data_IF_375357993891
#
_entry.id   IF_375357993891
#
_cell.length_a   1.000
_cell.length_b   1.000
_cell.length_c   1.000
_cell.angle_alpha   90.00
_cell.angle_beta   90.00
_cell.angle_gamma   90.00
#
_symmetry.space_group_name_H-M   'P 1'
#
loop_
_entity.id
_entity.type
_entity.pdbx_description
1 polymer ?
#
# COMPACT_ATOMS: atom_id res chain seq x y z
N UNK A 1 -57.14 -15.89 -23.68
CA UNK A 1 -57.80 -15.10 -25.04
C UNK A 1 -57.29 -13.31 -23.49
N UNK A 2 -56.22 -12.63 -23.79
CA UNK A 2 -55.57 -11.99 -25.02
C UNK A 2 -54.05 -11.37 -24.82
N UNK A 3 -53.15 -11.31 -25.72
CA UNK A 3 -52.19 -9.97 -25.81
C UNK A 3 -51.47 -9.31 -24.12
N UNK A 4 -50.47 -8.64 -24.34
CA UNK A 4 -49.12 -8.88 -24.77
C UNK A 4 -48.91 -7.54 -25.29
N UNK A 5 -47.73 -6.87 -25.17
CA UNK A 5 -47.13 -5.29 -25.44
C UNK A 5 -45.71 -5.53 -24.74
N UNK A 6 -45.18 -5.51 -25.33
CA UNK A 6 -43.83 -5.08 -24.79
C UNK A 6 -43.48 -3.99 -26.02
N UNK A 7 -42.81 -2.69 -25.43
CA UNK A 7 -42.08 -1.75 -25.63
C UNK A 7 -41.01 -1.53 -26.39
N UNK A 8 -41.19 -2.42 -27.22
CA UNK A 8 -40.15 -2.30 -28.81
C UNK A 8 -39.85 -0.94 -29.44
N UNK A 9 -38.86 0.06 -29.49
CA UNK A 9 -38.88 1.01 -30.18
C UNK A 9 -38.84 0.15 -31.70
N UNK A 10 -39.53 0.89 -32.78
CA UNK A 10 -39.51 0.60 -34.16
C UNK A 10 -38.07 1.09 -34.78
N UNK A 11 -37.14 -0.13 -35.04
CA UNK A 11 -36.15 0.06 -36.31
C UNK A 11 -36.59 -0.12 -37.38
N UNK A 12 -36.51 1.24 -38.32
CA UNK A 12 -36.73 1.39 -39.53
C UNK A 12 -35.96 1.91 -40.23
N UNK A 13 -35.21 1.11 -41.50
CA UNK A 13 -34.11 0.75 -42.49
C UNK A 13 -32.60 1.00 -41.79
N UNK A 14 -32.77 0.82 -40.64
CA UNK A 14 -31.15 0.24 -40.00
C UNK A 14 -30.31 1.24 -39.51
N UNK A 15 -31.30 2.65 -39.61
CA UNK A 15 -30.40 3.78 -38.28
C UNK A 15 -31.37 3.88 -36.82
N UNK A 16 -30.44 3.72 -36.22
CA UNK A 16 -31.80 4.50 -34.81
C UNK A 16 -31.39 5.86 -34.98
N UNK A 17 -32.91 6.37 -34.77
CA UNK A 17 -33.09 7.67 -34.27
C UNK A 17 -31.82 8.42 -33.10
N UNK A 18 -31.03 8.61 -32.91
CA UNK A 18 -30.80 9.31 -32.46
C UNK A 18 -31.38 10.91 -32.08
N UNK A 19 -32.14 10.38 -31.02
CA UNK A 19 -33.09 11.86 -29.98
C UNK A 19 -31.73 12.87 -29.58
N UNK A 20 -32.03 13.40 -30.25
CA UNK A 20 -30.98 14.99 -29.92
C UNK A 20 -31.94 15.98 -28.92
N UNK A 21 -31.79 15.46 -27.78
CA UNK A 21 -32.07 16.14 -26.84
C UNK A 21 -31.50 17.13 -26.00
N UNK A 22 -31.02 18.01 -26.83
CA UNK A 22 -30.41 19.49 -25.97
C UNK A 22 -31.66 20.24 -24.95
N UNK A 23 -31.66 19.52 -23.88
CA UNK A 23 -32.19 20.60 -22.53
C UNK A 23 -31.89 20.94 -21.42
N UNK A 24 -31.25 21.83 -20.62
CA UNK A 24 -31.00 22.03 -19.33
C UNK A 24 -32.77 21.57 -18.76
N UNK A 25 -31.01 21.86 -17.17
CA UNK A 25 -32.47 22.40 -15.77
C UNK A 25 -33.26 21.14 -14.99
N UNK A 26 -32.34 21.14 -13.83
CA UNK A 26 -33.55 21.19 -12.68
C UNK A 26 -34.32 19.61 -12.23
N UNK A 27 -33.53 18.84 -11.53
CA UNK A 27 -33.79 18.72 -9.86
C UNK A 27 -35.39 17.33 -9.74
N UNK A 28 -34.87 16.13 -9.63
CA UNK A 28 -35.63 15.36 -8.63
C UNK A 28 -35.16 14.29 -8.11
N UNK A 29 -34.68 14.75 -6.78
CA UNK A 29 -34.25 13.19 -5.40
C UNK A 29 -35.15 11.82 -5.98
N UNK A 30 -34.42 10.44 -6.11
CA UNK A 30 -35.68 9.38 -5.98
C UNK A 30 -34.03 8.44 -5.56
N UNK A 31 -34.48 7.92 -4.55
CA UNK A 31 -33.34 6.50 -4.09
C UNK A 31 -33.58 5.54 -4.52
N UNK A 32 -32.82 4.70 -4.78
CA UNK A 32 -32.75 2.88 -5.08
C UNK A 32 -32.04 2.62 -6.03
N UNK A 33 -31.43 1.49 -5.42
CA UNK A 33 -30.38 0.10 -6.64
C UNK A 33 -29.60 0.60 -6.82
N UNK A 34 -28.29 0.85 -6.35
CA UNK A 34 -27.02 0.55 -6.69
C UNK A 34 -26.66 -1.37 -6.76
N UNK A 35 -27.47 -1.73 -7.82
CA UNK A 35 -27.46 -3.32 -8.14
C UNK A 35 -27.32 -3.18 -9.96
N UNK A 36 -26.39 -4.05 -10.09
CA UNK A 36 -25.99 -4.18 -11.39
C UNK A 36 -24.96 -3.25 -12.50
N UNK A 37 -24.22 -2.95 -11.90
CA UNK A 37 -23.05 -2.56 -12.97
C UNK A 37 -21.80 -3.40 -13.19
N UNK A 38 -22.18 -4.60 -12.36
CA UNK A 38 -21.13 -5.22 -12.91
C UNK A 38 -21.27 -6.73 -13.94
N UNK A 39 -22.37 -6.86 -13.94
CA UNK A 39 -23.20 -8.18 -15.10
C UNK A 39 -22.77 -7.39 -16.32
N UNK A 40 -23.16 -5.88 -16.41
CA UNK A 40 -22.78 -5.07 -18.15
C UNK A 40 -21.35 -5.31 -18.84
N UNK A 41 -20.52 -5.57 -18.19
CA UNK A 41 -19.09 -5.90 -18.34
C UNK A 41 -18.80 -7.53 -19.39
N UNK A 42 -19.14 -7.97 -18.88
CA UNK A 42 -19.50 -9.73 -19.15
C UNK A 42 -20.97 -10.08 -20.38
N UNK A 43 -22.54 -9.30 -19.75
CA UNK A 43 -23.16 -9.35 -20.71
C UNK A 43 -22.97 -8.39 -21.82
N UNK A 44 -22.69 -7.65 -22.06
CA UNK A 44 -22.28 -6.43 -23.43
C UNK A 44 -21.20 -7.50 -24.10
N UNK A 45 -20.21 -8.41 -24.12
CA UNK A 45 -19.06 -9.05 -24.39
C UNK A 45 -19.81 -10.06 -25.58
N UNK A 46 -20.78 -10.55 -24.67
CA UNK A 46 -21.48 -11.94 -25.38
C UNK A 46 -22.75 -11.15 -26.46
N UNK A 47 -22.98 -10.19 -25.93
CA UNK A 47 -24.13 -9.15 -26.72
C UNK A 47 -23.32 -8.78 -28.47
N UNK A 48 -22.42 -8.76 -28.03
CA UNK A 48 -21.49 -8.01 -28.86
C UNK A 48 -21.27 -8.68 -29.93
N UNK A 49 -20.73 -10.24 -29.69
CA UNK A 49 -20.25 -11.39 -30.60
C UNK A 49 -21.21 -11.58 -30.95
N UNK A 50 -22.54 -11.68 -30.62
CA UNK A 50 -23.90 -12.25 -31.14
C UNK A 50 -24.01 -10.79 -32.46
N UNK A 51 -23.93 -9.75 -32.07
CA UNK A 51 -24.01 -9.07 -33.14
C UNK A 51 -23.00 -8.83 -34.05
N UNK A 52 -21.34 -9.48 -33.50
CA UNK A 52 -20.29 -9.59 -34.98
C UNK A 52 -21.13 -10.78 -36.00
N UNK A 53 -21.18 -12.05 -35.21
CA UNK A 53 -21.92 -13.37 -35.72
C UNK A 53 -23.11 -12.93 -36.67
N UNK A 54 -24.27 -11.84 -36.18
CA UNK A 54 -25.20 -11.78 -37.07
C UNK A 54 -24.75 -10.71 -38.18
N UNK A 55 -24.04 -9.78 -38.15
CA UNK A 55 -23.58 -9.27 -39.30
C UNK A 55 -22.75 -9.62 -40.16
N UNK A 56 -22.14 -10.47 -39.81
CA UNK A 56 -21.17 -11.47 -40.72
C UNK A 56 -21.92 -12.62 -41.75
N UNK A 57 -23.58 -13.09 -41.20
CA UNK A 57 -24.24 -13.56 -41.89
C UNK A 57 -25.30 -12.89 -42.58
N UNK A 58 -25.99 -11.60 -42.38
CA UNK A 58 -26.50 -10.39 -43.07
C UNK A 58 -25.77 -9.49 -43.85
N UNK A 59 -24.84 -8.99 -43.61
CA UNK A 59 -23.79 -7.62 -45.12
C UNK A 59 -24.20 -8.16 -46.19
N UNK A 60 -24.91 -6.97 -46.65
CA UNK A 60 -24.52 -6.56 -48.08
C UNK A 60 -23.40 -6.38 -48.57
N UNK A 61 -22.72 -7.05 -49.78
CA UNK A 61 -21.41 -6.44 -49.89
C UNK A 61 -20.95 -5.18 -50.28
N UNK A 62 -21.98 -4.05 -50.40
CA UNK A 62 -21.78 -2.88 -51.43
C UNK A 62 -21.35 -2.18 -49.98
N UNK A 63 -21.47 -2.14 -48.48
CA UNK A 63 -21.35 -1.30 -47.80
C UNK A 63 -20.40 -1.65 -46.26
N UNK A 64 -19.90 -2.29 -46.74
CA UNK A 64 -18.65 -2.89 -45.27
C UNK A 64 -18.07 -2.11 -44.52
N UNK A 65 -17.67 -1.14 -44.64
CA UNK A 65 -17.07 0.16 -44.21
C UNK A 65 -17.54 0.66 -42.41
N UNK A 66 -18.98 0.69 -42.18
CA UNK A 66 -18.87 1.51 -41.28
C UNK A 66 -19.29 0.48 -39.95
N UNK A 67 -19.78 -0.63 -40.44
CA UNK A 67 -19.37 -1.54 -39.18
C UNK A 67 -18.38 -2.02 -38.45
N UNK A 68 -17.23 -2.19 -39.57
CA UNK A 68 -15.89 -2.36 -39.63
C UNK A 68 -14.90 -1.38 -38.26
N UNK A 69 -15.34 -0.58 -38.71
CA UNK A 69 -14.48 1.00 -37.94
C UNK A 69 -15.32 0.89 -36.48
N UNK A 70 -16.57 0.45 -36.13
CA UNK A 70 -17.63 0.41 -35.02
C UNK A 70 -16.49 -0.60 -34.00
N UNK A 71 -16.20 -1.70 -34.95
CA UNK A 71 -16.01 -3.09 -33.82
C UNK A 71 -14.22 -2.84 -33.97
N UNK A 72 -13.90 -2.50 -34.75
CA UNK A 72 -12.24 -2.07 -34.40
C UNK A 72 -11.73 -0.80 -33.10
N UNK A 73 -13.25 -0.25 -32.86
CA UNK A 73 -13.40 0.80 -31.73
C UNK A 73 -13.53 0.17 -30.61
N UNK A 74 -14.34 -0.82 -30.60
CA UNK A 74 -15.19 -1.79 -29.14
C UNK A 74 -14.03 -2.46 -29.24
N UNK A 75 -13.36 -3.38 -29.79
CA UNK A 75 -11.84 -4.07 -29.46
C UNK A 75 -11.16 -3.69 -28.91
N UNK A 76 -10.18 -1.63 -29.27
CA UNK A 76 -9.84 -0.57 -28.73
C UNK A 76 -10.19 -0.72 -27.40
N UNK A 77 -11.29 -0.26 -26.91
CA UNK A 77 -11.82 -0.41 -25.53
C UNK A 77 -12.06 -1.43 -24.57
N UNK A 78 -11.88 -2.39 -25.50
CA UNK A 78 -12.69 -3.84 -24.40
C UNK A 78 -10.70 -4.43 -24.55
N UNK A 79 -9.73 -4.39 -25.09
CA UNK A 79 -8.36 -3.84 -24.86
C UNK A 79 -8.13 -3.42 -23.96
N UNK A 80 -8.24 -1.99 -23.99
CA UNK A 80 -8.38 -0.72 -22.68
C UNK A 80 -8.57 -1.33 -21.66
N UNK A 81 -9.91 -1.72 -21.52
CA UNK A 81 -10.23 -2.23 -20.09
C UNK A 81 -9.55 -3.04 -19.68
N UNK A 82 -9.70 -4.31 -20.49
CA UNK A 82 -8.34 -5.34 -20.02
C UNK A 82 -7.19 -4.99 -18.92
N UNK A 83 -7.03 -4.24 -20.13
CA UNK A 83 -5.33 -3.64 -19.63
C UNK A 83 -5.62 -3.10 -18.19
N UNK A 84 -6.39 -2.46 -17.94
CA UNK A 84 -6.58 -1.44 -16.40
C UNK A 84 -6.80 -3.11 -15.51
N UNK A 85 -8.26 -3.51 -15.77
CA UNK A 85 -8.27 -4.30 -15.09
C UNK A 85 -7.03 -5.48 -14.76
N UNK A 86 -6.23 -5.69 -15.57
CA UNK A 86 -4.95 -6.44 -15.50
C UNK A 86 -3.93 -5.42 -14.15
N UNK A 87 -3.85 -4.14 -14.70
CA UNK A 87 -3.27 -3.27 -13.91
C UNK A 87 -3.70 -3.49 -12.42
N UNK A 88 -4.98 -3.35 -12.05
CA UNK A 88 -6.00 -3.25 -11.04
C UNK A 88 -5.48 -4.29 -10.42
N UNK A 89 -5.69 -5.59 -10.87
CA UNK A 89 -5.07 -6.70 -10.05
C UNK A 89 -3.29 -6.81 -9.88
N UNK A 90 -3.28 -6.29 -10.92
CA UNK A 90 -1.27 -6.34 -9.99
C UNK A 90 -1.17 -5.37 -8.90
N UNK A 91 -1.82 -4.10 -9.03
CA UNK A 91 -1.92 -3.30 -7.64
C UNK A 91 -2.29 -3.66 -6.76
N UNK A 92 -3.62 -4.78 -6.66
CA UNK A 92 -4.17 -5.48 -5.10
C UNK A 92 -2.92 -6.62 -4.63
N UNK A 93 -2.49 -7.33 -5.95
CA UNK A 93 -1.69 -8.21 -5.12
C UNK A 93 -0.22 -7.54 -4.74
N UNK A 94 0.65 -6.91 -4.89
CA UNK A 94 1.33 -5.67 -4.77
C UNK A 94 0.94 -5.17 -3.50
N UNK A 95 -0.14 -4.92 -3.28
CA UNK A 95 -0.88 -4.14 -1.86
C UNK A 95 -1.14 -5.45 -1.30
N UNK A 96 -1.62 -6.43 -1.31
CA UNK A 96 -1.79 -7.75 -0.25
C UNK A 96 -0.34 -7.88 0.06
N UNK A 97 0.89 -7.94 -0.38
CA UNK A 97 2.07 -8.40 0.14
C UNK A 97 2.37 -7.49 0.75
N UNK A 98 2.06 -6.51 1.21
CA UNK A 98 2.59 -5.36 1.83
C UNK A 98 1.71 -5.22 3.28
N UNK A 99 0.66 -6.28 3.41
CA UNK A 99 0.42 -6.60 4.90
C UNK A 99 1.45 -7.06 5.82
N UNK A 100 1.38 -6.56 6.97
CA UNK A 100 2.34 -6.42 8.13
C UNK A 100 3.64 -5.81 7.96
N UNK A 101 3.88 -5.27 6.95
CA UNK A 101 5.52 -4.24 6.60
C UNK A 101 4.97 -3.24 7.00
N UNK A 102 6.02 -2.81 7.49
CA UNK A 102 6.04 -1.28 7.29
C UNK A 102 6.44 -0.66 6.51
N UNK A 103 5.60 0.71 6.32
CA UNK A 103 5.90 1.19 4.88
C UNK A 103 5.94 2.56 4.91
N UNK A 104 6.51 3.76 4.20
CA UNK A 104 6.36 4.89 3.82
C UNK A 104 5.58 5.46 3.18
N UNK A 105 4.27 6.28 3.18
CA UNK A 105 3.32 6.92 2.43
C UNK A 105 3.34 8.30 2.52
N UNK A 106 2.96 8.40 1.01
CA UNK A 106 2.84 9.77 0.99
C UNK A 106 1.48 10.41 1.10
N UNK A 107 1.11 11.73 1.31
CA UNK A 107 0.05 12.93 1.51
C UNK A 107 0.37 13.76 1.04
N UNK A 108 -0.98 14.65 0.81
CA UNK A 108 -0.89 16.24 0.40
C UNK A 108 -1.35 16.47 2.07
N UNK A 109 -0.80 17.59 2.32
CA UNK A 109 -1.08 18.22 4.08
C UNK A 109 -2.24 19.57 3.63
N UNK A 110 -2.62 19.66 4.99
CA UNK A 110 -3.55 21.03 4.69
C UNK A 110 -3.32 22.10 3.78
N UNK A 111 -1.53 22.25 3.66
CA UNK A 111 -1.18 23.43 3.11
C UNK A 111 -0.50 22.83 1.84
N UNK A 112 -1.11 21.67 1.07
CA UNK A 112 -0.62 21.97 0.02
C UNK A 112 1.18 20.92 -0.33
N UNK A 113 1.76 21.10 1.19
CA UNK A 113 2.87 20.19 1.35
C UNK A 113 3.05 18.92 1.05
N UNK A 114 3.84 17.63 0.71
CA UNK A 114 4.07 16.35 0.75
C UNK A 114 4.15 16.12 2.22
N UNK A 115 3.40 15.34 2.89
CA UNK A 115 3.76 14.89 3.99
C UNK A 115 3.80 12.89 3.59
N UNK A 116 4.82 12.48 4.68
CA UNK A 116 5.72 11.13 4.42
C UNK A 116 4.97 11.48 6.27
N UNK A 117 4.18 9.37 6.08
CA UNK A 117 3.34 8.80 7.08
C UNK A 117 4.07 7.71 6.82
N UNK A 118 5.20 6.98 8.30
CA UNK A 118 5.23 5.67 8.42
C UNK A 118 4.23 4.55 9.01
N UNK A 119 4.27 4.01 9.35
CA UNK A 119 3.59 2.83 9.81
C UNK A 119 3.50 1.45 9.08
N UNK A 120 3.03 0.46 9.98
CA UNK A 120 2.51 -0.81 9.48
C UNK A 120 1.14 -0.72 8.47
N UNK A 121 1.18 -1.53 7.53
CA UNK A 121 0.10 -1.86 6.87
C UNK A 121 -0.93 -2.96 7.55
N UNK A 122 -1.87 -2.33 8.23
CA UNK A 122 -2.91 -3.23 9.01
C UNK A 122 -3.66 -3.94 7.67
N UNK A 123 -4.10 -3.29 6.79
CA UNK A 123 -4.92 -4.22 5.93
C UNK A 123 -4.83 -3.53 4.71
N UNK A 124 -5.62 -4.40 3.28
CA UNK A 124 -5.43 -4.05 1.93
C UNK A 124 -7.30 -3.84 1.92
N UNK A 125 -7.46 -2.71 1.22
CA UNK A 125 -8.71 -2.77 0.46
C UNK A 125 -8.52 -2.44 -0.79
N UNK A 126 -10.10 -2.63 -1.63
CA UNK A 126 -10.36 -2.42 -3.18
C UNK A 126 -11.52 -1.41 -3.05
N UNK A 127 -11.08 -0.36 -3.78
CA UNK A 127 -12.53 0.76 -3.97
C UNK A 127 -12.48 0.45 -6.02
N UNK A 128 -13.37 -0.04 -6.31
CA UNK A 128 -13.05 -0.50 -7.82
C UNK A 128 -11.96 -0.65 -8.96
N UNK A 129 -11.04 -0.23 -9.35
CA UNK A 129 -9.97 -0.80 -9.40
C UNK A 129 -8.91 -0.11 -8.81
N UNK A 130 -8.95 0.38 -7.79
CA UNK A 130 -7.84 0.96 -6.91
C UNK A 130 -7.75 0.21 -5.67
N UNK A 131 -6.42 0.07 -5.29
CA UNK A 131 -6.38 -0.65 -4.16
C UNK A 131 -5.54 0.15 -3.33
N UNK A 132 -5.66 0.18 -1.76
CA UNK A 132 -5.52 1.02 -0.70
C UNK A 132 -4.98 0.42 0.51
N UNK A 133 -4.37 1.00 1.18
CA UNK A 133 -3.23 0.29 2.11
C UNK A 133 -4.28 1.21 3.31
N UNK A 134 -4.11 0.48 4.39
CA UNK A 134 -4.57 0.94 5.69
C UNK A 134 -3.27 0.96 6.40
N UNK A 135 -2.87 2.34 7.05
CA UNK A 135 -1.51 2.71 7.64
C UNK A 135 -2.60 3.41 8.79
N UNK A 136 -2.09 3.05 10.27
CA UNK A 136 -2.61 4.17 11.35
C UNK A 136 -3.78 4.59 11.70
N UNK A 137 -4.78 3.91 10.73
CA UNK A 137 -6.07 3.69 11.05
C UNK A 137 -6.27 4.52 9.57
N UNK A 138 -5.61 5.80 8.92
CA UNK A 138 -5.84 6.03 7.50
C UNK A 138 -5.61 5.35 6.22
N UNK A 139 -6.45 5.58 5.23
CA UNK A 139 -6.42 5.16 3.51
C UNK A 139 -5.76 5.37 3.16
N UNK A 140 -4.61 4.99 2.19
CA UNK A 140 -3.59 5.38 1.08
C UNK A 140 -3.98 4.73 -0.08
N UNK A 141 -3.90 5.26 -1.50
CA UNK A 141 -3.89 4.69 -2.31
C UNK A 141 -2.26 3.90 -2.87
N UNK A 142 -2.32 2.70 -3.02
CA UNK A 142 -1.33 2.10 -3.71
C UNK A 142 -0.27 2.97 -4.33
N UNK A 143 -0.41 3.80 -5.28
CA UNK A 143 0.19 4.99 -5.72
C UNK A 143 1.02 5.60 -5.12
N UNK A 144 0.66 5.96 -4.09
CA UNK A 144 1.15 6.86 -2.76
C UNK A 144 2.51 6.27 -1.90
N UNK A 145 2.46 4.85 -1.98
CA UNK A 145 3.63 4.03 -1.61
C UNK A 145 5.09 4.86 -2.00
N UNK A 146 5.55 5.48 -0.83
CA UNK A 146 7.26 5.79 -1.26
C UNK A 146 8.29 4.87 -1.34
N UNK A 147 8.02 4.18 -0.25
CA UNK A 147 9.00 2.78 0.52
C UNK A 147 8.69 1.57 1.28
N UNK A 148 8.68 0.50 1.30
CA UNK A 148 9.00 -0.74 2.05
C UNK A 148 10.22 -0.72 2.82
N UNK A 149 9.93 -0.67 4.55
CA UNK A 149 10.88 -0.79 4.90
C UNK A 149 11.09 -2.18 5.47
N UNK A 150 12.55 -2.49 5.21
CA UNK A 150 12.79 -4.34 5.28
C UNK A 150 12.40 -4.48 7.43
N UNK A 151 11.94 -5.35 7.67
CA UNK A 151 11.98 -5.51 9.05
C UNK A 151 13.19 -6.05 10.03
N UNK A 152 14.04 -6.88 9.13
CA UNK A 152 15.45 -6.86 9.66
C UNK A 152 16.05 -5.41 9.78
N UNK A 153 16.16 -4.61 8.91
CA UNK A 153 16.70 -3.26 9.24
C UNK A 153 15.81 -2.43 10.26
N UNK A 154 14.71 -2.21 10.22
CA UNK A 154 13.99 -1.58 11.05
C UNK A 154 14.59 -2.02 12.72
N UNK A 155 14.35 -3.53 13.06
CA UNK A 155 14.95 -3.85 14.29
C UNK A 155 16.45 -3.64 14.58
N UNK A 156 17.51 -3.63 13.26
CA UNK A 156 18.55 -3.78 13.96
C UNK A 156 18.94 -1.49 13.99
N UNK A 157 18.50 -1.13 13.33
CA UNK A 157 18.25 0.31 13.73
C UNK A 157 17.66 0.65 15.11
N UNK A 158 16.25 -0.05 14.98
CA UNK A 158 15.87 0.55 16.90
C UNK A 158 16.95 -0.66 17.93
N UNK A 159 17.60 -1.75 17.54
CA UNK A 159 18.13 -1.93 18.39
C UNK A 159 19.41 -0.63 18.90
N UNK A 160 19.50 -0.52 17.81
CA UNK A 160 21.33 0.38 17.61
C UNK A 160 21.34 1.80 18.78
N UNK A 161 20.00 2.07 18.14
CA UNK A 161 19.24 3.47 18.87
C UNK A 161 18.70 3.31 20.10
N UNK A 162 17.77 2.53 20.99
CA UNK A 162 17.92 1.91 22.18
C UNK A 162 19.39 1.82 22.51
N UNK A 163 20.25 1.27 22.34
CA UNK A 163 21.34 1.08 22.63
C UNK A 163 22.13 1.86 23.18
N UNK A 164 22.10 3.14 22.21
CA UNK A 164 22.95 4.82 22.08
C UNK A 164 22.25 5.62 23.41
N UNK A 165 21.11 5.34 23.48
CA UNK A 165 19.99 5.96 24.51
C UNK A 165 20.24 5.69 25.63
N UNK A 166 19.97 4.07 25.78
CA UNK A 166 20.65 3.48 26.81
C UNK A 166 22.19 3.89 27.68
N UNK A 167 22.86 3.64 26.76
CA UNK A 167 24.01 4.58 26.88
C UNK A 167 24.66 5.65 27.42
N UNK A 168 23.94 6.62 26.28
CA UNK A 168 23.71 7.81 26.87
C UNK A 168 22.74 8.88 28.07
N UNK A 169 21.82 7.63 28.90
CA UNK A 169 21.67 7.96 29.81
C UNK A 169 22.16 7.78 31.22
N UNK A 170 23.49 6.93 31.04
CA UNK A 170 24.46 6.95 32.27
C UNK A 170 25.55 8.03 32.09
N UNK A 171 26.01 8.22 33.80
CA UNK A 171 26.68 9.34 34.35
C UNK A 171 27.86 9.59 33.03
N UNK A 172 28.74 10.71 33.54
CA UNK A 172 30.35 10.21 32.93
C UNK A 172 30.35 9.48 33.57
N UNK A 173 31.95 8.85 32.58
CA UNK A 173 33.02 7.67 33.05
C UNK A 173 33.13 8.19 34.95
N UNK A 174 33.47 9.52 34.99
CA UNK A 174 34.08 9.89 36.45
C UNK A 174 33.16 10.20 37.62
N UNK A 175 31.96 10.27 37.16
CA UNK A 175 30.47 9.66 38.21
C UNK A 175 30.12 8.73 38.06
N UNK A 176 30.68 7.98 37.75
CA UNK A 176 30.24 6.30 37.51
C UNK A 176 30.38 5.81 38.71
N UNK A 177 29.31 4.51 39.35
CA UNK A 177 29.31 4.08 40.62
C UNK A 177 29.04 3.05 40.39
N UNK A 178 29.25 1.79 41.58
CA UNK A 178 28.62 0.42 41.20
C UNK A 178 27.03 0.33 41.00
N UNK A 179 26.41 1.23 41.46
CA UNK A 179 24.88 1.25 40.86
C UNK A 179 24.79 1.31 39.23
N UNK A 180 25.30 1.46 38.81
CA UNK A 180 24.87 1.13 37.36
C UNK A 180 25.47 0.05 36.71
N UNK A 181 25.85 -0.96 37.74
CA UNK A 181 26.40 -1.88 36.98
C UNK A 181 25.50 -2.76 36.53
N UNK A 182 24.32 -3.18 37.00
CA UNK A 182 22.89 -3.51 36.58
C UNK A 182 22.84 -3.02 34.74
N UNK A 183 22.62 -1.46 35.05
CA UNK A 183 22.40 -1.21 33.34
C UNK A 183 23.71 -1.20 32.19
N UNK A 184 24.97 -1.68 32.81
CA UNK A 184 25.76 -1.92 32.41
C UNK A 184 26.10 -3.21 31.45
N UNK A 185 25.94 -4.09 32.78
CA UNK A 185 25.63 -5.66 32.33
C UNK A 185 24.33 -5.75 31.65
N UNK A 186 23.31 -5.48 31.40
CA UNK A 186 22.56 -5.37 30.53
C UNK A 186 22.80 -4.67 29.02
N UNK A 187 22.95 -3.84 29.30
CA UNK A 187 24.45 -3.26 27.86
C UNK A 187 25.11 -4.13 27.66
N UNK A 188 25.64 -4.69 27.93
CA UNK A 188 26.59 -5.67 27.44
C UNK A 188 25.64 -7.04 26.83
N UNK A 189 24.44 -7.27 27.51
CA UNK A 189 24.14 -8.91 27.31
C UNK A 189 23.13 -8.16 25.73
N UNK A 190 22.94 -7.28 25.42
CA UNK A 190 22.33 -6.67 24.48
C UNK A 190 23.62 -6.72 23.49
N UNK A 191 24.43 -6.03 23.47
CA UNK A 191 25.43 -5.83 22.49
C UNK A 191 26.04 -7.39 21.91
N UNK A 192 26.13 -8.15 23.01
CA UNK A 192 26.37 -9.66 22.87
C UNK A 192 25.25 -10.36 21.64
N UNK A 193 23.97 -10.50 22.06
CA UNK A 193 23.35 -10.86 21.51
C UNK A 193 22.98 -10.37 20.17
N UNK A 194 23.64 -9.06 19.86
CA UNK A 194 23.19 -8.70 18.33
C UNK A 194 23.97 -8.74 17.42
N UNK A 195 23.56 -9.54 16.29
CA UNK A 195 24.54 -9.72 14.91
C UNK A 195 25.60 -8.87 14.68
N UNK A 196 25.76 -9.77 14.00
CA UNK A 196 26.91 -8.62 12.81
C UNK A 196 26.38 -7.55 12.35
N UNK A 197 25.24 -7.51 11.27
CA UNK A 197 24.14 -7.00 10.86
C UNK A 197 23.93 -5.71 11.81
N UNK A 198 23.57 -6.50 13.11
CA UNK A 198 23.27 -5.25 14.32
C UNK A 198 24.28 -4.20 14.27
N UNK A 199 25.17 -5.30 14.74
CA UNK A 199 26.48 -4.30 15.37
C UNK A 199 26.95 -3.11 14.43
N UNK A 200 26.29 -3.73 13.10
CA UNK A 200 27.05 -2.47 11.98
C UNK A 200 26.56 -1.11 11.93
N UNK A 201 25.24 -0.96 12.68
CA UNK A 201 24.02 -0.03 12.77
C UNK A 201 24.88 0.88 14.35
N UNK A 202 25.49 -0.05 15.23
CA UNK A 202 26.43 0.82 16.24
C UNK A 202 27.80 1.53 15.28
N UNK A 203 27.78 3.07 15.50
CA UNK A 203 28.84 3.43 14.92
C UNK A 203 29.85 3.17 16.21
N UNK A 204 31.24 3.39 15.55
CA UNK A 204 32.37 2.99 16.35
C UNK A 204 32.37 4.03 17.51
N UNK A 205 32.18 5.27 17.56
CA UNK A 205 32.44 6.05 18.91
C UNK A 205 31.79 5.12 20.03
N UNK A 206 30.26 4.89 19.49
CA UNK A 206 29.20 4.46 20.67
C UNK A 206 29.78 2.96 20.80
N UNK A 207 30.76 2.35 20.06
CA UNK A 207 31.12 0.82 20.92
C UNK A 207 32.34 1.34 21.59
N UNK A 208 32.93 1.92 21.44
CA UNK A 208 34.24 3.06 22.26
C UNK A 208 33.90 3.23 23.72
N UNK A 209 32.91 4.19 23.48
CA UNK A 209 32.33 4.49 24.80
C UNK A 209 31.47 3.59 25.39
N UNK A 210 30.62 2.67 24.58
CA UNK A 210 30.09 1.63 25.66
C UNK A 210 31.68 0.77 26.23
N UNK A 211 32.23 0.31 25.40
CA UNK A 211 33.90 -0.47 25.80
C UNK A 211 34.33 0.34 27.20
N UNK A 212 34.28 2.03 27.24
CA UNK A 212 35.06 2.63 28.19
C UNK A 212 34.24 2.43 29.70
N UNK A 213 32.97 2.44 29.01
CA UNK A 213 32.05 2.20 30.76
C UNK A 213 32.12 0.74 31.16
N UNK A 214 32.26 -0.01 30.30
CA UNK A 214 32.45 -1.79 30.89
C UNK A 214 34.22 -1.62 31.59
N UNK A 215 34.65 -1.32 31.23
CA UNK A 215 35.67 -1.30 31.33
C UNK A 215 36.42 -0.55 32.78
N UNK A 216 35.83 0.45 33.05
CA UNK A 216 35.40 1.40 34.07
C UNK A 216 35.01 0.96 35.31
N UNK A 217 33.32 0.01 34.62
CA UNK A 217 33.03 -0.53 35.89
C UNK A 217 33.40 -2.01 36.44
N UNK A 218 33.89 -2.26 35.97
CA UNK A 218 35.07 -3.80 36.29
C UNK A 218 35.93 -3.78 37.49
N UNK A 219 36.65 -2.02 37.26
CA UNK A 219 37.87 -1.20 37.65
C UNK A 219 37.11 -1.05 39.20
N UNK A 220 35.51 -0.67 39.23
CA UNK A 220 35.14 -0.07 40.53
C UNK A 220 34.85 -1.78 41.25
N UNK A 221 33.77 -2.55 40.51
CA UNK A 221 33.77 -3.94 41.24
C UNK A 221 35.16 -4.42 41.64
N UNK A 222 36.28 -4.68 41.52
CA UNK A 222 37.33 -5.28 41.68
C UNK A 222 37.79 -4.28 42.87
N UNK A 223 37.84 -3.46 42.89
CA UNK A 223 38.10 -2.60 44.29
C UNK A 223 37.41 -2.90 45.51
N UNK A 224 35.98 -2.76 45.42
CA UNK A 224 34.84 -3.11 46.20
C UNK A 224 35.36 -4.71 46.72
N UNK A 225 35.66 -5.85 46.32
CA UNK A 225 36.09 -6.55 46.28
C UNK A 225 37.46 -6.66 47.09
N UNK A 226 38.57 -6.40 47.10
CA UNK A 226 39.51 -5.99 47.31
C UNK A 226 38.90 -5.02 48.92
N UNK A 227 38.72 -4.32 48.97
CA UNK A 227 38.21 -3.49 50.45
C UNK A 227 37.52 -4.55 51.25
N UNK A 228 36.83 -5.10 50.97
CA UNK A 228 36.40 -6.22 51.78
C UNK A 228 36.96 -7.23 52.00
N UNK A 229 38.25 -7.80 51.80
CA UNK A 229 38.78 -8.57 51.99
C UNK A 229 40.20 -7.81 53.11
N UNK A 230 40.33 -6.84 53.42
CA UNK A 230 40.98 -6.20 54.41
C UNK A 230 40.93 -5.87 55.18
N UNK A 231 39.23 -5.92 55.24
CA UNK A 231 38.70 -5.69 57.32
C UNK A 231 38.06 -7.20 57.78
#
# INVERSE_FOLDING_TARGET
MMDGMGLAAPVVNGKLMQNTANTTAAGTKGTGEEANRKAGSAMDKDSFLQLLVAQMKYQDPMEPTSNTEYIAQYAQFSELEAMNNLSSNMDLQRATSLVGKEVIVKSTGASGETVYTQGKVDFVSSEGTKAFLTVNGKKYNIDDLDSVIDPDYSNAMGLAEDFKLSLNKLPNISGLSPEYKSVIDNLSDVYNDMTPYQKGYLGQDTVDKFNQYVERMNQLTSALDEEEKTE
#
